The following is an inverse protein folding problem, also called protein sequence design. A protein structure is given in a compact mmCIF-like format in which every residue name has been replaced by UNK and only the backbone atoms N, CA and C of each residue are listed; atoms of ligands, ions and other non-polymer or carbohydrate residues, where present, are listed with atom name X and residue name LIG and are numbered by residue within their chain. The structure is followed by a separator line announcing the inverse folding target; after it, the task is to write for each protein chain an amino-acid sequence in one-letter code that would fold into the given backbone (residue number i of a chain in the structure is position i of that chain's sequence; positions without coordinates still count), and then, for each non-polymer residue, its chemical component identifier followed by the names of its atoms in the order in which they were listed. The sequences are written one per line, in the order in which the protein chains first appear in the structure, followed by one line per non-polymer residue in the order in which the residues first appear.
data_IF_324261946881
#
_entry.id   IF_324261946881
#
_cell.length_a   1.000
_cell.length_b   1.000
_cell.length_c   1.000
_cell.angle_alpha   90.00
_cell.angle_beta   90.00
_cell.angle_gamma   90.00
#
_symmetry.space_group_name_H-M   'P 1'
#
loop_
_entity.id
_entity.type
_entity.pdbx_description
1 polymer ?
#
# COMPACT_ATOMS: atom_id res chain seq x y z
N UNK A 1 5.77 -74.46 20.87
CA UNK A 1 5.32 -73.12 20.10
C UNK A 1 3.37 -72.83 20.56
N UNK A 2 3.68 -71.57 20.14
CA UNK A 2 2.32 -70.99 20.52
C UNK A 2 1.40 -71.00 19.10
N UNK A 3 0.33 -71.73 19.49
CA UNK A 3 -0.83 -72.07 18.86
C UNK A 3 -1.19 -70.60 17.82
N UNK A 4 -0.77 -69.50 18.66
CA UNK A 4 -0.79 -68.08 17.61
C UNK A 4 0.34 -67.89 16.25
N UNK A 5 1.26 -68.34 16.68
CA UNK A 5 2.17 -68.25 15.60
C UNK A 5 1.81 -68.95 14.31
N UNK A 6 1.47 -70.78 15.07
CA UNK A 6 0.47 -71.43 13.57
C UNK A 6 -0.31 -71.60 13.32
N UNK A 7 -1.56 -70.29 13.65
CA UNK A 7 -2.29 -70.48 13.07
C UNK A 7 -2.53 -68.92 12.66
N UNK A 8 -1.24 -68.14 12.59
CA UNK A 8 -0.88 -66.77 12.02
C UNK A 8 -0.10 -67.73 10.38
N UNK A 9 0.62 -68.62 10.49
CA UNK A 9 1.08 -69.53 9.71
C UNK A 9 -0.07 -69.90 8.66
N UNK A 10 -1.10 -70.73 8.75
CA UNK A 10 -2.03 -71.24 8.68
C UNK A 10 -3.03 -70.27 7.74
N UNK A 11 -3.20 -69.00 8.65
CA UNK A 11 -4.12 -67.82 7.56
C UNK A 11 -3.69 -67.17 6.72
N UNK A 12 -1.84 -66.74 7.11
CA UNK A 12 -1.29 -66.36 5.52
C UNK A 12 -0.94 -67.57 4.60
N UNK A 13 -0.50 -68.37 4.65
CA UNK A 13 -0.95 -69.68 3.54
C UNK A 13 -1.77 -69.57 2.58
N UNK A 14 -3.43 -69.80 3.62
CA UNK A 14 -4.50 -69.78 3.12
C UNK A 14 -4.50 -68.32 2.14
N UNK A 15 -4.19 -67.17 2.88
CA UNK A 15 -4.10 -65.63 2.02
C UNK A 15 -3.40 -66.08 0.53
N UNK A 16 -2.00 -66.23 0.45
CA UNK A 16 -1.10 -66.54 -0.36
C UNK A 16 -1.76 -67.52 -1.38
N UNK A 17 -2.71 -68.53 -1.28
CA UNK A 17 -3.59 -69.34 -1.74
C UNK A 17 -4.41 -68.84 -2.52
N UNK A 18 -4.86 -67.36 -2.00
CA UNK A 18 -6.33 -67.37 -2.34
C UNK A 18 -6.18 -66.26 -3.84
N UNK A 19 -6.28 -66.90 -5.34
CA UNK A 19 -6.74 -65.83 -6.01
C UNK A 19 -7.18 -64.95 -6.52
N UNK A 20 -7.09 -63.51 -6.04
CA UNK A 20 -7.63 -62.34 -6.10
C UNK A 20 -7.95 -62.14 -7.54
N UNK A 21 -9.01 -61.94 -7.45
CA UNK A 21 -9.64 -61.72 -9.51
C UNK A 21 -9.63 -59.86 -9.67
N UNK A 22 -8.47 -59.97 -10.52
CA UNK A 22 -7.99 -58.52 -10.95
C UNK A 22 -9.16 -57.49 -10.94
N UNK A 23 -10.40 -57.99 -11.01
CA UNK A 23 -11.43 -56.83 -11.18
C UNK A 23 -11.56 -56.41 -10.03
N UNK A 24 -11.00 -56.90 -8.42
CA UNK A 24 -11.36 -56.70 -7.51
C UNK A 24 -10.75 -55.24 -7.20
N UNK A 25 -9.45 -55.23 -7.36
CA UNK A 25 -8.54 -53.84 -7.31
C UNK A 25 -9.38 -52.60 -8.19
N UNK A 26 -9.72 -53.12 -9.18
CA UNK A 26 -10.39 -52.05 -9.88
C UNK A 26 -11.71 -51.49 -9.06
N UNK A 27 -12.74 -52.31 -8.37
CA UNK A 27 -13.80 -52.38 -7.85
C UNK A 27 -13.91 -51.10 -6.36
N UNK A 28 -12.63 -51.55 -6.16
CA UNK A 28 -11.87 -51.22 -4.36
C UNK A 28 -11.90 -49.51 -4.96
N UNK A 29 -11.22 -49.55 -6.07
CA UNK A 29 -10.74 -48.18 -6.65
C UNK A 29 -11.32 -47.05 -6.88
N UNK A 30 -12.24 -47.93 -7.69
CA UNK A 30 -13.80 -46.80 -8.41
C UNK A 30 -14.86 -46.41 -6.81
N UNK A 31 -15.01 -47.00 -6.00
CA UNK A 31 -15.96 -47.02 -4.63
C UNK A 31 -14.86 -46.18 -4.01
N UNK A 32 -13.59 -46.16 -4.09
CA UNK A 32 -12.82 -45.31 -2.53
C UNK A 32 -12.49 -44.04 -3.77
N UNK A 33 -12.56 -43.85 -5.22
CA UNK A 33 -12.80 -42.80 -5.79
C UNK A 33 -14.08 -42.12 -5.64
N UNK A 34 -15.55 -42.81 -5.56
CA UNK A 34 -16.84 -42.30 -5.63
C UNK A 34 -17.02 -41.51 -3.94
N UNK A 35 -16.16 -42.20 -3.02
CA UNK A 35 -16.54 -41.96 -1.86
C UNK A 35 -15.37 -40.65 -1.71
N UNK A 36 -14.21 -40.68 -1.75
CA UNK A 36 -13.39 -39.04 -1.80
C UNK A 36 -14.31 -38.03 -2.68
N UNK A 37 -14.69 -38.14 -3.84
CA UNK A 37 -15.62 -37.16 -4.55
C UNK A 37 -16.43 -36.44 -3.75
N UNK A 38 -17.23 -37.66 -3.22
CA UNK A 38 -18.57 -37.14 -2.46
C UNK A 38 -18.23 -36.30 -1.31
N UNK A 39 -17.18 -36.88 -0.57
CA UNK A 39 -16.66 -35.85 0.84
C UNK A 39 -15.77 -35.02 0.21
N UNK A 40 -15.40 -34.52 -0.93
CA UNK A 40 -14.77 -33.66 -1.65
C UNK A 40 -15.59 -32.59 -1.85
N UNK A 41 -16.65 -32.45 -1.10
CA UNK A 41 -17.98 -32.18 -1.37
C UNK A 41 -17.46 -30.84 -2.80
N UNK A 42 -18.69 -30.08 -3.38
CA UNK A 42 -18.93 -29.20 -3.91
C UNK A 42 -18.68 -28.09 -3.37
N UNK A 43 -17.69 -27.30 -2.97
CA UNK A 43 -17.29 -26.15 -2.06
C UNK A 43 -17.43 -25.12 -3.57
N UNK A 44 -17.89 -24.14 -3.94
CA UNK A 44 -17.88 -23.24 -4.86
C UNK A 44 -16.52 -21.94 -4.59
N UNK A 45 -15.57 -22.72 -3.91
CA UNK A 45 -14.64 -21.56 -3.73
C UNK A 45 -14.04 -21.02 -4.65
N UNK A 46 -13.94 -21.56 -5.86
CA UNK A 46 -13.27 -20.52 -7.02
C UNK A 46 -13.86 -19.55 -7.28
N UNK A 47 -14.93 -19.33 -7.03
CA UNK A 47 -15.95 -17.70 -7.37
C UNK A 47 -15.54 -16.81 -5.97
N UNK A 48 -15.19 -17.84 -5.08
CA UNK A 48 -14.61 -16.34 -3.75
C UNK A 48 -13.22 -16.19 -3.70
N UNK A 49 -12.58 -16.23 -4.89
CA UNK A 49 -10.96 -15.95 -4.93
C UNK A 49 -11.06 -14.59 -5.74
N UNK A 50 -12.14 -14.45 -6.82
CA UNK A 50 -12.60 -13.21 -7.72
C UNK A 50 -12.65 -12.19 -7.16
N UNK A 51 -13.55 -12.54 -5.98
CA UNK A 51 -14.22 -11.67 -5.42
C UNK A 51 -13.15 -10.80 -4.54
N UNK A 52 -12.07 -11.49 -3.85
CA UNK A 52 -11.21 -10.84 -3.13
C UNK A 52 -10.26 -10.19 -3.84
N UNK A 53 -9.96 -9.89 -5.23
CA UNK A 53 -9.19 -9.19 -5.86
C UNK A 53 -9.79 -7.88 -6.45
N UNK A 54 -11.28 -8.00 -6.36
CA UNK A 54 -12.02 -6.90 -7.35
C UNK A 54 -12.56 -5.51 -6.05
N UNK A 55 -11.87 -6.38 -4.67
CA UNK A 55 -12.15 -5.43 -3.61
C UNK A 55 -10.96 -4.46 -2.67
N UNK A 56 -9.22 -5.26 -3.75
CA UNK A 56 -8.08 -4.04 -3.49
C UNK A 56 -8.36 -3.23 -4.45
N UNK A 57 -8.91 -2.83 -5.55
CA UNK A 57 -8.44 -1.86 -6.45
C UNK A 57 -9.56 -1.04 -6.20
N UNK A 58 -10.79 -1.26 -5.28
CA UNK A 58 -11.63 -0.29 -4.89
C UNK A 58 -10.96 1.12 -3.64
N UNK A 59 -10.19 0.00 -2.94
CA UNK A 59 -9.36 0.13 -1.42
C UNK A 59 -8.53 1.25 -1.44
N UNK A 60 -7.97 1.76 -2.18
CA UNK A 60 -7.03 2.36 -2.75
C UNK A 60 -7.79 4.24 -3.25
N UNK A 61 -8.30 4.89 -2.23
CA UNK A 61 -7.90 5.74 -1.41
C UNK A 61 -8.04 6.01 -0.31
N UNK A 62 -8.34 4.98 0.77
CA UNK A 62 -8.46 5.25 2.20
C UNK A 62 -6.97 4.94 2.88
N UNK A 63 -6.37 4.51 2.75
CA UNK A 63 -4.73 3.88 3.52
C UNK A 63 -3.80 4.94 3.00
N UNK A 64 -3.98 5.95 2.59
CA UNK A 64 -3.20 7.31 3.09
C UNK A 64 -3.52 7.99 4.14
N UNK A 65 -4.72 8.07 4.86
CA UNK A 65 -5.54 8.99 5.69
C UNK A 65 -4.73 8.50 7.34
N UNK A 66 -4.02 7.35 7.67
CA UNK A 66 -3.50 6.80 9.29
C UNK A 66 -2.20 7.57 8.93
N UNK A 67 -1.57 7.90 8.14
CA UNK A 67 -0.56 8.53 8.28
C UNK A 67 -0.38 9.89 8.81
N UNK A 68 0.50 10.48 9.70
CA UNK A 68 0.68 12.01 9.90
C UNK A 68 0.99 12.72 9.06
N UNK A 69 0.28 13.97 8.72
CA UNK A 69 0.33 14.38 7.63
C UNK A 69 2.05 15.22 7.60
N UNK A 70 2.76 14.85 5.94
CA UNK A 70 4.03 15.90 6.25
C UNK A 70 3.62 17.08 6.63
N UNK A 71 2.55 17.80 5.70
CA UNK A 71 1.69 19.21 5.93
C UNK A 71 2.01 20.12 7.43
N UNK A 72 1.35 18.94 8.12
CA UNK A 72 1.19 19.32 9.47
C UNK A 72 2.69 19.92 10.20
N UNK A 73 4.13 19.17 9.70
CA UNK A 73 5.02 19.79 10.17
C UNK A 73 5.52 21.05 9.37
N UNK A 74 4.97 21.52 8.41
CA UNK A 74 4.90 22.72 7.70
C UNK A 74 3.59 24.26 8.04
N UNK A 75 2.40 23.27 8.24
CA UNK A 75 1.51 24.10 8.72
C UNK A 75 0.27 24.06 10.29
N UNK A 76 0.70 23.08 10.37
CA UNK A 76 0.69 22.96 12.09
C UNK A 76 -0.64 22.13 11.87
N UNK A 77 -1.58 22.55 10.98
CA UNK A 77 -2.84 21.80 10.95
C UNK A 77 -3.16 22.33 9.34
N UNK A 78 -4.62 21.59 8.62
CA UNK A 78 -5.13 22.04 7.92
C UNK A 78 -6.07 23.57 8.12
N UNK A 79 -6.57 23.84 9.40
CA UNK A 79 -7.25 24.60 9.52
C UNK A 79 -6.28 26.16 9.84
N UNK A 80 -5.33 26.01 9.74
CA UNK A 80 -4.09 27.33 9.65
C UNK A 80 -3.94 27.69 8.47
N UNK A 81 -4.41 26.64 7.26
CA UNK A 81 -4.51 27.27 5.60
C UNK A 81 -5.62 27.80 5.61
N UNK A 82 -6.76 27.25 5.90
CA UNK A 82 -7.81 28.18 6.06
C UNK A 82 -7.79 29.60 6.34
N UNK A 83 -7.19 29.90 7.72
CA UNK A 83 -7.05 31.01 8.39
C UNK A 83 -5.98 32.43 7.02
N UNK A 84 -5.41 31.25 6.27
CA UNK A 84 -4.75 32.68 5.27
C UNK A 84 -5.32 32.06 3.90
N UNK A 85 -6.57 32.04 3.85
CA UNK A 85 -7.53 31.57 2.56
C UNK A 85 -7.13 31.10 1.75
N UNK A 86 -6.35 29.68 2.16
CA UNK A 86 -6.34 28.69 1.35
C UNK A 86 -7.47 27.54 1.37
N UNK A 87 -7.84 26.62 0.66
CA UNK A 87 -8.96 25.63 0.83
C UNK A 87 -8.00 24.34 1.77
N UNK A 88 -9.26 23.32 1.86
CA UNK A 88 -8.67 22.17 2.30
C UNK A 88 -8.08 21.42 1.35
N UNK A 89 -8.56 21.35 -0.08
CA UNK A 89 -8.12 20.65 -1.54
C UNK A 89 -6.27 21.36 -1.87
N UNK A 90 -6.16 22.47 -1.17
CA UNK A 90 -4.71 23.28 -1.07
C UNK A 90 -3.63 22.51 -0.10
N UNK A 91 -4.37 22.06 0.66
CA UNK A 91 -3.83 21.71 1.76
C UNK A 91 -3.54 20.30 1.47
N UNK A 92 -4.05 19.26 1.00
CA UNK A 92 -4.21 18.03 0.44
C UNK A 92 -3.22 18.05 -0.90
N UNK A 93 -3.12 19.09 -1.44
CA UNK A 93 -2.26 19.17 -3.13
C UNK A 93 -0.87 19.14 -2.51
N UNK A 94 -0.52 20.31 -1.31
CA UNK A 94 0.28 20.04 -0.94
C UNK A 94 1.17 19.03 -0.27
N UNK A 95 0.04 18.29 0.69
CA UNK A 95 0.55 16.86 1.07
C UNK A 95 0.92 15.87 0.66
N UNK A 96 0.34 15.78 -0.89
CA UNK A 96 0.20 14.85 -2.51
C UNK A 96 1.93 15.24 -2.48
N UNK A 97 2.51 16.38 -2.74
CA UNK A 97 3.95 17.47 -3.47
C UNK A 97 4.89 16.69 -2.20
N UNK A 98 4.43 16.68 -0.90
CA UNK A 98 5.44 16.12 0.14
C UNK A 98 6.03 14.63 -0.05
N UNK A 99 4.78 14.16 0.16
CA UNK A 99 4.65 12.40 -0.01
C UNK A 99 5.18 12.24 -1.55
N UNK A 100 5.08 12.31 -2.46
CA UNK A 100 6.15 12.31 -3.87
C UNK A 100 7.17 12.82 -3.61
N UNK A 101 7.83 13.89 -2.81
CA UNK A 101 9.11 14.22 -2.40
C UNK A 101 10.04 13.50 -1.91
N UNK A 102 9.35 13.02 -0.44
CA UNK A 102 9.97 12.20 0.33
C UNK A 102 9.89 10.71 -0.12
N UNK A 103 9.38 10.24 -1.69
CA UNK A 103 9.25 9.42 -2.03
C UNK A 103 10.87 9.19 -2.96
N UNK A 104 10.91 10.49 -4.25
CA UNK A 104 11.53 10.43 -4.91
C UNK A 104 13.20 11.05 -4.54
N UNK A 105 13.01 12.11 -3.53
CA UNK A 105 14.68 11.90 -2.77
C UNK A 105 14.98 11.43 -2.30
N UNK A 106 16.16 11.42 -1.80
CA UNK A 106 16.89 10.94 -0.52
C UNK A 106 16.34 11.45 1.00
N UNK A 107 16.66 11.07 2.15
CA UNK A 107 16.34 11.38 3.44
C UNK A 107 17.23 12.50 3.69
N UNK A 108 18.37 13.41 3.48
CA UNK A 108 18.86 14.52 3.49
C UNK A 108 18.13 15.36 2.28
N UNK A 109 18.35 14.97 1.41
CA UNK A 109 17.57 15.86 0.71
C UNK A 109 16.23 16.46 0.55
N UNK A 110 15.01 15.61 1.09
CA UNK A 110 13.82 15.85 2.03
C UNK A 110 13.94 17.01 3.09
N UNK A 111 15.24 16.04 4.12
CA UNK A 111 15.78 17.19 5.34
C UNK A 111 15.45 18.93 4.56
N UNK A 112 16.42 18.58 3.23
CA UNK A 112 16.53 20.10 3.20
C UNK A 112 15.00 20.66 3.03
N UNK A 113 14.88 20.19 1.71
CA UNK A 113 13.68 20.69 0.81
C UNK A 113 12.42 21.01 2.04
N UNK A 114 12.22 20.33 3.05
CA UNK A 114 11.32 20.56 3.73
C UNK A 114 11.53 21.78 5.05
N UNK A 115 12.86 21.79 5.57
CA UNK A 115 13.82 23.49 5.71
C UNK A 115 13.23 24.66 4.83
N UNK A 116 13.88 24.42 3.62
CA UNK A 116 13.51 25.56 2.74
C UNK A 116 11.91 25.94 2.39
N UNK A 117 11.34 24.64 2.17
CA UNK A 117 9.61 24.99 2.09
C UNK A 117 8.79 25.56 3.16
N UNK A 118 9.36 25.17 4.64
CA UNK A 118 8.68 26.10 5.55
C UNK A 118 9.39 27.15 5.79
N UNK A 119 10.55 27.73 5.48
CA UNK A 119 10.85 29.06 5.43
C UNK A 119 10.53 30.08 4.38
N UNK A 120 10.42 29.38 3.12
CA UNK A 120 9.62 30.19 2.06
C UNK A 120 7.31 29.87 2.55
N UNK A 121 7.74 29.30 3.26
CA UNK A 121 5.84 29.22 3.58
C UNK A 121 5.23 30.31 4.59
N UNK A 122 6.54 30.28 5.64
CA UNK A 122 6.54 31.25 6.50
C UNK A 122 6.84 33.13 5.93
N UNK A 123 7.70 33.35 5.23
CA UNK A 123 7.24 34.70 4.29
C UNK A 123 6.05 34.45 3.53
N UNK A 124 5.72 33.68 2.81
CA UNK A 124 4.31 33.70 2.34
C UNK A 124 3.28 33.56 3.25
N UNK A 125 3.34 33.43 4.46
CA UNK A 125 2.62 33.72 5.46
C UNK A 125 2.03 35.15 5.67
N UNK A 126 3.24 35.98 5.77
CA UNK A 126 3.50 37.41 6.43
C UNK A 126 2.76 38.56 5.07
N UNK A 127 3.19 37.69 4.03
CA UNK A 127 2.39 38.93 2.87
C UNK A 127 1.20 38.42 2.23
N UNK A 128 0.54 37.10 2.50
CA UNK A 128 -1.01 36.51 2.25
C UNK A 128 -1.35 36.97 3.52
N UNK A 129 -2.52 37.95 3.10
CA UNK A 129 -3.45 38.15 4.41
C UNK A 129 -4.73 37.31 4.57
N UNK A 130 -5.50 37.28 5.29
CA UNK A 130 -6.92 36.66 5.24
C UNK A 130 -7.15 36.26 4.55
N UNK A 131 -7.62 36.77 3.24
CA UNK A 131 -8.41 37.05 2.23
C UNK A 131 -7.70 36.20 1.19
N UNK A 132 -6.54 35.37 1.31
CA UNK A 132 -5.64 34.61 0.23
C UNK A 132 -5.40 35.92 -0.52
N UNK A 133 -5.32 37.56 -0.17
CA UNK A 133 -5.03 38.30 -1.32
C UNK A 133 -3.32 38.13 -1.18
N UNK A 134 -2.56 38.14 -1.73
CA UNK A 134 -0.90 38.00 -2.25
C UNK A 134 -0.55 39.49 -2.19
N UNK A 135 -0.34 40.34 -0.97
CA UNK A 135 0.33 41.35 -1.02
C UNK A 135 2.32 41.76 -1.25
N UNK A 136 2.56 41.46 -2.22
CA UNK A 136 3.69 41.43 -2.70
C UNK A 136 4.88 42.70 -2.21
N UNK A 137 3.77 44.18 -2.24
CA UNK A 137 4.19 45.26 -1.21
C UNK A 137 4.79 45.15 -0.30
N UNK A 138 4.45 44.21 0.90
CA UNK A 138 4.68 44.56 1.98
C UNK A 138 6.14 43.38 2.51
N UNK A 139 6.73 42.78 1.55
CA UNK A 139 8.15 42.53 1.19
C UNK A 139 9.15 43.35 1.16
N UNK A 140 9.82 43.65 2.24
CA UNK A 140 11.39 44.01 2.00
C UNK A 140 12.21 43.52 0.81
N UNK A 141 12.73 44.40 0.20
CA UNK A 141 13.68 43.89 -0.74
C UNK A 141 14.63 42.75 -0.07
N UNK A 142 15.28 42.57 0.80
CA UNK A 142 16.01 41.60 1.44
C UNK A 142 15.01 40.44 1.51
N UNK A 143 13.78 40.38 1.91
CA UNK A 143 13.06 39.01 1.95
C UNK A 143 12.47 38.74 0.78
N UNK A 144 12.37 39.73 -0.32
CA UNK A 144 12.38 39.04 -1.98
C UNK A 144 13.61 39.01 -2.04
N UNK A 145 15.15 38.94 -2.15
CA UNK A 145 15.81 38.62 -2.05
C UNK A 145 16.25 36.61 -1.45
N UNK A 146 15.88 37.05 -0.59
CA UNK A 146 15.50 35.71 0.42
C UNK A 146 14.76 34.95 -0.29
N UNK A 147 13.40 35.29 -0.82
CA UNK A 147 12.37 34.62 -1.58
C UNK A 147 13.19 33.45 -3.08
N UNK A 148 13.83 34.66 -3.90
CA UNK A 148 14.30 34.34 -4.98
C UNK A 148 15.31 33.12 -4.56
N UNK A 149 16.22 33.39 -3.56
CA UNK A 149 17.13 32.90 -3.34
C UNK A 149 16.56 31.34 -2.40
N UNK A 150 15.68 31.22 -1.98
CA UNK A 150 14.67 30.07 -1.58
C UNK A 150 14.55 29.59 -2.63
N UNK A 151 13.82 29.85 -3.33
CA UNK A 151 13.26 29.37 -5.09
C UNK A 151 14.27 29.03 -5.76
N UNK A 152 15.54 29.40 -6.00
CA UNK A 152 16.78 28.84 -6.52
C UNK A 152 17.34 27.22 -5.94
N UNK A 153 17.11 27.65 -4.67
CA UNK A 153 17.60 26.46 -3.80
C UNK A 153 16.79 25.43 -4.32
N UNK A 154 14.94 25.28 -4.06
CA UNK A 154 14.28 24.74 -4.55
C UNK A 154 13.91 24.14 -5.46
N UNK A 155 14.49 24.73 -6.76
CA UNK A 155 14.20 24.91 -7.95
C UNK A 155 14.69 23.22 -8.47
N UNK A 156 15.10 23.03 -8.61
CA UNK A 156 16.64 21.94 -8.82
C UNK A 156 15.76 20.25 -8.14
N UNK A 157 15.39 20.85 -6.67
CA UNK A 157 14.94 19.87 -6.02
C UNK A 157 13.24 19.19 -6.63
N UNK A 158 12.27 20.29 -6.67
CA UNK A 158 11.42 20.58 -7.44
C UNK A 158 11.18 19.60 -8.19
N UNK A 159 12.20 20.33 -9.64
CA UNK A 159 12.56 19.54 -10.54
C UNK A 159 12.43 17.66 -10.56
N UNK A 160 13.49 17.90 -9.80
CA UNK A 160 13.38 16.07 -9.13
C UNK A 160 12.46 15.41 -8.89
N UNK A 161 11.19 16.13 -7.62
CA UNK A 161 10.20 16.02 -7.32
C UNK A 161 9.06 15.92 -8.89
N UNK A 162 8.86 16.45 -9.64
CA UNK A 162 7.74 16.77 -10.59
C UNK A 162 8.70 15.84 -11.46
N UNK A 163 9.91 15.72 -12.02
CA UNK A 163 10.34 14.39 -12.80
C UNK A 163 9.83 14.92 -14.04
N UNK A 164 10.12 15.24 -15.13
CA UNK A 164 9.27 15.49 -16.20
C UNK A 164 9.65 14.04 -17.02
N UNK A 165 8.57 12.85 -17.01
CA UNK A 165 7.94 11.87 -18.50
C UNK A 165 7.43 12.65 -18.63
N UNK A 166 8.20 13.45 -19.86
CA UNK A 166 7.61 14.48 -21.04
C UNK A 166 7.69 13.20 -21.96
N UNK A 167 6.96 12.45 -22.10
CA UNK A 167 6.44 11.69 -23.33
C UNK A 167 7.18 11.98 -24.45
#
# INVERSE_FOLDING_TARGET
MSIDKELREELRQVADSMHCPPELYGRVQQSYQHYVKEKRGRSPMKKRLLAGIAAVAILIPSAVYASSYLADSIFGSSAAIEKIGGSKEDYQEIEGLLKTAKAKLTKDEFKEYMELTKQLMQLKMKITDKNGVRDEGKLSKEELQQWEQLSTKLAPLFEKITGTDKP
#
